data_IF_342407603937
#
_entry.id   IF_342407603937
#
_cell.length_a   1.000
_cell.length_b   1.000
_cell.length_c   1.000
_cell.angle_alpha   90.00
_cell.angle_beta   90.00
_cell.angle_gamma   90.00
#
_symmetry.space_group_name_H-M   'P 1'
#
loop_
_entity.id
_entity.type
_entity.pdbx_description
1 polymer ?
#
# COMPACT_ATOMS: atom_id res chain seq x y z
N UNK A 1 -17.69 2.28 20.56
CA UNK A 1 -18.09 2.41 19.24
C UNK A 1 -16.55 2.41 19.14
N UNK A 2 -15.58 1.24 18.29
CA UNK A 2 -14.11 2.20 17.83
C UNK A 2 -14.35 2.42 16.35
N UNK A 3 -13.74 3.68 15.95
CA UNK A 3 -13.92 4.36 14.91
C UNK A 3 -12.89 3.72 13.66
N UNK A 4 -13.66 3.38 12.40
CA UNK A 4 -13.05 2.87 11.31
C UNK A 4 -11.45 3.81 11.58
N UNK A 5 -10.81 2.52 11.30
CA UNK A 5 -9.06 3.38 11.13
C UNK A 5 -8.36 1.85 10.50
N UNK A 6 -6.77 2.99 10.29
CA UNK A 6 -5.68 1.78 9.92
C UNK A 6 -4.85 1.74 10.91
N UNK A 7 -5.04 0.29 11.03
CA UNK A 7 -4.25 -0.26 12.40
C UNK A 7 -2.61 -0.43 11.83
N UNK A 8 -2.05 -0.59 10.90
CA UNK A 8 -1.01 -0.70 10.38
C UNK A 8 -0.47 -0.38 8.38
N UNK A 9 0.41 0.00 8.19
CA UNK A 9 0.85 -0.41 6.81
C UNK A 9 2.32 -0.46 6.50
N UNK A 10 2.76 -1.37 5.72
CA UNK A 10 4.33 -1.37 5.45
C UNK A 10 3.89 -2.21 3.61
N UNK A 11 5.55 -2.06 3.34
CA UNK A 11 5.64 -2.30 2.02
C UNK A 11 6.57 -3.32 1.76
N UNK A 12 6.45 -3.93 0.86
CA UNK A 12 7.38 -5.38 0.33
C UNK A 12 7.70 -5.86 -1.09
N UNK A 13 8.86 -5.55 -1.39
CA UNK A 13 9.44 -5.65 -2.43
C UNK A 13 8.95 -7.11 -3.26
N UNK A 14 8.19 -7.17 -4.14
CA UNK A 14 7.69 -8.05 -5.12
C UNK A 14 9.16 -8.58 -5.77
N UNK A 15 9.30 -9.73 -5.75
CA UNK A 15 10.81 -10.38 -6.60
C UNK A 15 9.93 -11.93 -7.30
N UNK A 16 10.46 -11.66 -8.44
CA UNK A 16 10.39 -13.02 -9.44
C UNK A 16 9.91 -14.61 -8.64
N UNK A 17 8.72 -14.92 -8.76
CA UNK A 17 8.50 -16.17 -8.08
C UNK A 17 7.80 -16.06 -7.26
N UNK A 18 7.42 -14.35 -6.97
CA UNK A 18 6.14 -14.21 -5.56
C UNK A 18 5.01 -14.17 -6.16
N UNK A 19 4.03 -14.99 -5.10
CA UNK A 19 2.68 -14.86 -5.61
C UNK A 19 1.88 -12.97 -5.60
N UNK A 20 1.37 -12.55 -6.61
CA UNK A 20 1.20 -11.14 -5.84
C UNK A 20 -0.10 -10.80 -4.93
N UNK A 21 0.19 -12.46 -3.79
CA UNK A 21 -1.30 -12.57 -2.78
C UNK A 21 -0.67 -12.95 -1.49
N UNK A 22 0.15 -13.25 -1.58
CA UNK A 22 0.79 -13.24 0.27
C UNK A 22 0.64 -12.00 0.96
N UNK A 23 0.28 -12.24 2.53
CA UNK A 23 0.84 -11.55 3.22
C UNK A 23 2.56 -11.79 3.86
N UNK A 24 2.70 -10.59 2.70
CA UNK A 24 4.86 -10.97 3.04
C UNK A 24 5.10 -10.22 4.07
N UNK A 25 6.42 -10.45 4.93
CA UNK A 25 7.02 -9.38 5.81
C UNK A 25 7.65 -8.13 5.38
N UNK A 26 7.50 -7.40 6.19
CA UNK A 26 8.32 -5.55 5.38
C UNK A 26 9.37 -5.32 5.31
N UNK A 27 9.68 -4.15 3.72
CA UNK A 27 10.80 -4.15 3.66
C UNK A 27 11.20 -2.92 3.85
N UNK A 28 12.06 -2.66 4.44
CA UNK A 28 12.05 -1.05 5.34
C UNK A 28 13.27 -0.89 4.82
N UNK A 29 14.30 -1.47 3.78
CA UNK A 29 15.25 -1.19 2.71
C UNK A 29 15.07 -2.24 1.35
N UNK A 30 14.75 -1.54 0.27
CA UNK A 30 14.85 -2.34 -1.15
C UNK A 30 16.32 -2.55 -1.50
N UNK A 31 16.80 -3.54 -2.30
CA UNK A 31 17.87 -3.57 -3.09
C UNK A 31 16.82 -3.46 -4.44
N UNK A 32 17.40 -2.60 -5.19
CA UNK A 32 16.65 -2.95 -6.65
C UNK A 32 17.94 -3.20 -7.67
N UNK A 33 17.97 -4.56 -8.43
CA UNK A 33 18.56 -4.73 -9.25
C UNK A 33 18.98 -3.87 -10.64
N UNK A 34 17.68 -3.48 -11.06
CA UNK A 34 18.36 -2.12 -12.53
C UNK A 34 17.52 -1.16 -12.13
N UNK A 35 18.16 0.02 -11.97
CA UNK A 35 17.83 1.30 -12.34
C UNK A 35 16.51 1.43 -13.51
N UNK A 36 15.34 2.31 -13.46
CA UNK A 36 14.01 1.92 -14.45
C UNK A 36 13.37 0.91 -14.65
N UNK A 37 13.93 -0.18 -13.96
CA UNK A 37 13.00 -1.55 -13.97
C UNK A 37 11.67 -1.26 -13.39
N UNK A 38 10.49 -1.30 -13.83
CA UNK A 38 9.33 -1.39 -13.05
C UNK A 38 9.01 -2.54 -12.54
N UNK A 39 8.92 -2.37 -10.67
CA UNK A 39 9.44 -2.71 -9.71
C UNK A 39 8.06 -2.46 -8.95
N UNK A 40 7.19 -3.77 -9.03
CA UNK A 40 5.81 -3.77 -8.45
C UNK A 40 6.12 -4.12 -6.25
N UNK A 41 5.70 -3.47 -6.15
CA UNK A 41 5.79 -3.67 -4.70
C UNK A 41 4.30 -4.13 -4.35
N UNK A 42 4.16 -4.73 -3.13
CA UNK A 42 2.78 -5.17 -2.60
C UNK A 42 3.21 -4.32 -1.50
N UNK A 43 1.93 -3.64 -1.29
CA UNK A 43 1.34 -2.92 0.17
C UNK A 43 0.35 -3.17 0.91
N UNK A 44 0.72 -3.38 2.38
CA UNK A 44 0.08 -4.54 3.13
C UNK A 44 -0.63 -3.40 4.05
N UNK A 45 -1.89 -4.32 4.63
CA UNK A 45 -2.22 -2.71 5.37
C UNK A 45 -3.42 -3.78 6.21
N UNK A 46 -3.21 -3.32 7.76
CA UNK A 46 -4.52 -3.65 8.13
C UNK A 46 -5.26 -2.74 8.85
N UNK A 47 -7.23 -2.98 8.62
CA UNK A 47 -7.91 -2.05 9.08
C UNK A 47 -8.90 -2.45 9.97
N UNK A 48 -9.59 -1.97 10.95
CA UNK A 48 -10.53 -1.97 11.15
C UNK A 48 -11.63 -1.51 10.98
N UNK A 49 -12.86 -1.89 10.46
CA UNK A 49 -13.64 -1.79 9.85
C UNK A 49 -15.21 -2.25 10.21
N UNK A 50 -16.29 -1.46 10.10
CA UNK A 50 -17.71 -1.72 10.29
C UNK A 50 -17.95 -3.08 8.99
N UNK A 51 -18.70 -4.21 9.44
CA UNK A 51 -18.71 -5.17 8.61
C UNK A 51 -19.65 -5.17 7.33
N UNK A 52 -20.52 -3.95 7.60
CA UNK A 52 -21.98 -4.09 6.66
C UNK A 52 -21.92 -2.89 5.93
N UNK A 53 -20.31 -2.05 5.26
CA UNK A 53 -20.04 -0.97 5.20
C UNK A 53 -19.50 -1.29 3.54
N UNK A 54 -19.21 -0.97 2.53
CA UNK A 54 -18.36 -0.58 1.20
C UNK A 54 -17.10 0.43 1.44
N UNK A 55 -15.96 0.52 1.21
CA UNK A 55 -15.18 1.06 1.46
C UNK A 55 -14.11 1.22 0.19
N UNK A 56 -13.39 2.57 -0.30
CA UNK A 56 -12.46 2.48 -0.94
C UNK A 56 -10.76 2.56 -0.69
N UNK A 57 -9.89 1.59 -0.71
CA UNK A 57 -8.70 2.10 -0.64
C UNK A 57 -7.72 2.59 -1.47
N UNK A 58 -7.12 3.95 -1.45
CA UNK A 58 -6.25 4.55 -1.83
C UNK A 58 -4.40 4.01 -1.53
N UNK A 59 -3.54 3.91 -2.24
CA UNK A 59 -2.22 3.75 -2.04
C UNK A 59 -1.76 4.71 -3.07
N UNK A 60 -0.63 5.40 -2.54
CA UNK A 60 0.57 6.36 -3.06
C UNK A 60 1.35 6.38 -2.79
N UNK A 61 2.56 5.96 -3.39
CA UNK A 61 3.87 5.82 -3.21
C UNK A 61 4.55 7.03 -4.04
N UNK A 62 5.36 7.41 -3.29
CA UNK A 62 6.29 9.01 -3.49
C UNK A 62 8.01 8.83 -3.36
N UNK A 63 8.38 9.12 -3.83
CA UNK A 63 10.25 9.68 -3.00
C UNK A 63 10.12 11.17 -2.68
N UNK A 64 10.96 11.33 -1.25
CA UNK A 64 10.23 12.22 -0.55
C UNK A 64 10.83 13.40 -1.00
N UNK A 65 12.11 13.27 -1.51
CA UNK A 65 12.85 14.69 -2.37
C UNK A 65 12.96 15.55 -3.78
N UNK A 66 11.21 13.96 -4.26
CA UNK A 66 11.49 14.57 -5.66
C UNK A 66 9.92 15.54 -5.65
N UNK A 67 10.05 16.55 -6.38
CA UNK A 67 9.28 17.02 -6.87
C UNK A 67 7.75 16.13 -7.34
N UNK A 68 6.47 16.53 -6.40
CA UNK A 68 5.28 15.69 -6.27
C UNK A 68 4.75 15.37 -8.03
N UNK A 69 4.31 14.06 -7.73
CA UNK A 69 4.39 13.32 -8.98
C UNK A 69 2.87 13.79 -9.83
N UNK A 70 2.58 14.59 -10.78
CA UNK A 70 1.36 14.70 -11.42
C UNK A 70 0.61 13.53 -11.52
N UNK A 71 -0.36 13.39 -10.60
CA UNK A 71 -1.65 12.76 -10.66
C UNK A 71 -1.40 11.41 -11.40
N UNK A 72 -1.12 10.01 -10.74
CA UNK A 72 -0.75 9.35 -11.13
C UNK A 72 -1.41 8.18 -10.15
N UNK A 73 -2.93 8.06 -10.56
CA UNK A 73 -3.68 6.90 -9.57
C UNK A 73 -3.07 5.75 -9.93
N UNK A 74 -2.54 4.80 -8.61
CA UNK A 74 -2.18 3.46 -8.72
C UNK A 74 -3.40 2.88 -9.06
N UNK A 75 -2.98 2.11 -10.02
CA UNK A 75 -4.70 0.97 -10.52
C UNK A 75 -4.03 0.47 -9.72
N UNK A 76 -4.49 -0.03 -8.02
CA UNK A 76 -3.88 -1.57 -7.45
C UNK A 76 -5.08 -1.99 -7.66
N UNK A 77 -4.46 -3.63 -7.90
CA UNK A 77 -5.36 -4.94 -7.61
C UNK A 77 -5.40 -4.92 -5.78
N UNK A 78 -6.50 -4.59 -5.43
CA UNK A 78 -6.58 -5.44 -4.14
C UNK A 78 -7.10 -6.51 -4.29
N UNK A 79 -5.96 -7.50 -3.38
CA UNK A 79 -6.61 -8.85 -2.54
C UNK A 79 -6.66 -9.14 -1.35
N UNK A 80 -7.90 -9.24 -0.62
CA UNK A 80 -8.37 -9.37 0.17
C UNK A 80 -7.60 -10.63 1.02
N UNK A 81 -7.14 -10.91 2.12
CA UNK A 81 -6.37 -12.02 2.70
C UNK A 81 -6.95 -12.43 3.76
N UNK A 82 -6.99 -11.46 4.57
CA UNK A 82 -7.57 -12.06 5.97
C UNK A 82 -8.83 -11.26 6.17
N UNK A 83 -9.63 -11.93 6.77
CA UNK A 83 -11.39 -11.01 7.39
C UNK A 83 -11.36 -11.92 8.78
N UNK A 84 -11.46 -11.39 9.90
CA UNK A 84 -11.55 -11.93 10.78
C UNK A 84 -12.84 -10.91 11.30
N UNK A 85 -14.04 -11.21 11.80
CA UNK A 85 -14.89 -10.59 12.46
C UNK A 85 -14.51 -10.38 14.00
N UNK A 86 -14.53 -9.68 14.70
CA UNK A 86 -14.75 -8.79 16.11
C UNK A 86 -15.79 -8.64 17.19
N UNK A 87 -15.72 -8.58 18.27
CA UNK A 87 -16.57 -8.36 18.94
C UNK A 87 -17.35 -6.81 18.41
N UNK A 88 -18.96 -6.53 18.88
CA UNK A 88 -19.76 -4.94 18.73
C UNK A 88 -19.94 -4.93 16.83
N UNK A 89 -19.71 -5.37 15.94
CA UNK A 89 -20.14 -5.60 14.77
C UNK A 89 -19.08 -5.38 13.58
N UNK A 90 -17.84 -4.98 14.15
CA UNK A 90 -16.41 -4.91 13.60
C UNK A 90 -15.80 -5.96 12.73
N UNK A 91 -14.68 -5.44 12.20
CA UNK A 91 -13.80 -6.47 11.01
C UNK A 91 -12.90 -5.80 11.56
N UNK A 92 -11.85 -7.37 12.13
CA UNK A 92 -10.37 -6.98 11.45
C UNK A 92 -10.31 -7.44 9.34
N UNK A 93 -9.42 -6.29 8.68
CA UNK A 93 -9.13 -7.00 7.45
C UNK A 93 -8.23 -6.68 7.48
N UNK A 94 -7.03 -7.80 6.61
CA UNK A 94 -6.05 -7.33 6.00
C UNK A 94 -5.45 -7.56 4.49
N UNK A 95 -5.60 -5.92 3.41
CA UNK A 95 -5.66 -6.36 2.49
C UNK A 95 -3.62 -6.07 1.99
N UNK A 96 -3.83 -6.77 0.97
CA UNK A 96 -2.34 -6.49 -0.07
C UNK A 96 -2.83 -5.94 -1.08
N UNK A 97 -2.18 -5.31 -1.45
CA UNK A 97 -2.58 -3.81 -2.96
C UNK A 97 -1.20 -3.71 -3.43
N UNK A 98 -1.06 -4.45 -4.65
CA UNK A 98 -0.30 -4.58 -5.49
C UNK A 98 0.10 -3.18 -6.75
N UNK A 99 0.92 -2.64 -6.54
CA UNK A 99 1.64 -1.58 -6.97
C UNK A 99 2.57 -1.92 -8.18
N UNK A 100 1.93 -1.94 -9.36
CA UNK A 100 2.83 -2.63 -10.98
C UNK A 100 3.46 -1.57 -10.97
N UNK A 101 3.42 -0.20 -10.70
CA UNK A 101 4.15 0.94 -11.85
C UNK A 101 4.92 2.04 -10.56
N UNK A 102 5.04 1.50 -9.25
CA UNK A 102 6.14 2.38 -8.49
C UNK A 102 6.88 2.75 -9.35
N UNK A 103 7.19 4.21 -9.74
CA UNK A 103 8.61 4.55 -9.80
C UNK A 103 9.57 4.76 -8.86
N UNK A 104 10.36 3.81 -8.78
CA UNK A 104 11.55 3.67 -7.91
C UNK A 104 12.68 4.07 -8.53
N UNK A 105 13.14 5.02 -9.42
CA UNK A 105 14.35 4.92 -10.58
C UNK A 105 15.35 5.88 -9.58
N UNK A 106 15.23 6.34 -8.39
CA UNK A 106 16.08 6.94 -7.57
C UNK A 106 16.16 6.23 -6.17
N UNK A 107 17.84 5.98 -5.36
CA UNK A 107 18.20 6.30 -4.51
C UNK A 107 17.08 6.93 -3.23
N UNK A 108 17.06 6.59 -2.49
CA UNK A 108 16.58 7.58 -1.31
C UNK A 108 15.07 6.66 -0.51
N UNK A 109 14.76 8.29 0.15
CA UNK A 109 13.55 7.95 1.24
C UNK A 109 12.45 7.41 0.17
N UNK A 110 11.64 6.97 0.15
CA UNK A 110 10.06 6.66 -0.02
C UNK A 110 9.20 6.86 1.20
N UNK A 111 7.79 7.35 0.88
CA UNK A 111 6.89 7.23 1.40
C UNK A 111 5.38 6.73 0.58
N UNK A 112 4.94 5.27 1.36
CA UNK A 112 3.75 5.09 0.84
C UNK A 112 2.70 5.25 1.84
N UNK A 113 1.79 6.02 1.20
CA UNK A 113 0.22 6.72 1.84
C UNK A 113 -0.74 6.23 1.62
N UNK A 114 -1.54 5.53 2.55
CA UNK A 114 -2.66 4.81 2.27
C UNK A 114 -3.68 5.57 3.00
N UNK A 115 -4.92 5.75 2.16
CA UNK A 115 -6.27 6.44 2.43
C UNK A 115 -6.96 5.38 2.33
N UNK A 116 -8.28 5.72 3.95
CA UNK A 116 -9.71 4.89 3.84
C UNK A 116 -10.55 5.92 3.21
N UNK A 117 -11.50 5.18 3.10
CA UNK A 117 -12.90 6.21 2.37
C UNK A 117 -14.14 5.49 2.34
N UNK A 118 -14.98 5.61 2.84
CA UNK A 118 -16.64 5.20 2.46
C UNK A 118 -16.66 5.05 0.90
N UNK A 119 -17.41 4.21 0.64
CA UNK A 119 -18.21 4.13 -0.93
C UNK A 119 -19.53 3.90 -0.90
N UNK A 120 -20.16 4.45 -2.21
CA UNK A 120 -21.31 3.91 -2.70
C UNK A 120 -21.43 3.81 -3.91
N UNK A 121 -21.70 2.44 -4.59
CA UNK A 121 -21.65 2.06 -6.01
C UNK A 121 -20.13 2.43 -6.57
N UNK A 122 -19.09 1.93 -5.57
CA UNK A 122 -17.90 2.73 -5.91
C UNK A 122 -17.41 3.97 -5.90
N UNK A 123 -18.20 5.23 -6.02
CA UNK A 123 -18.34 6.31 -5.28
C UNK A 123 -17.82 6.72 -4.18
N UNK A 124 -16.43 7.62 -3.63
CA UNK A 124 -16.25 7.61 -2.40
C UNK A 124 -17.49 8.80 -1.97
N UNK A 125 -17.54 8.92 -0.65
CA UNK A 125 -18.57 9.16 -0.06
C UNK A 125 -18.11 10.00 1.26
N UNK A 126 -18.29 11.03 1.53
CA UNK A 126 -17.35 12.41 2.55
C UNK A 126 -16.05 12.30 2.48
N UNK A 127 -15.41 12.28 3.77
CA UNK A 127 -14.05 12.99 3.35
C UNK A 127 -13.17 11.56 4.03
N UNK A 128 -11.80 11.79 3.99
CA UNK A 128 -10.91 10.14 4.46
C UNK A 128 -11.18 10.35 5.81
N UNK A 129 -11.71 8.64 5.72
CA UNK A 129 -11.87 7.97 7.39
C UNK A 129 -10.73 8.15 8.08
N UNK A 130 -9.39 7.59 7.47
CA UNK A 130 -8.71 7.62 7.98
C UNK A 130 -7.11 7.78 6.91
N UNK A 131 -5.98 8.19 7.52
CA UNK A 131 -4.49 7.87 6.63
C UNK A 131 -3.72 7.63 7.08
N UNK A 132 -2.95 6.88 6.77
CA UNK A 132 -1.41 6.63 7.64
C UNK A 132 -0.43 6.21 6.61
N UNK A 133 0.74 6.47 7.05
CA UNK A 133 1.55 6.14 6.10
C UNK A 133 3.05 5.42 6.97
N UNK A 134 3.85 5.17 5.29
CA UNK A 134 5.15 4.07 6.15
C UNK A 134 6.08 4.90 5.22
N UNK A 135 7.47 4.68 5.58
CA UNK A 135 9.00 4.72 5.18
C UNK A 135 9.63 3.54 4.60
N UNK A 136 10.32 3.61 3.39
CA UNK A 136 11.38 2.49 3.11
C UNK A 136 12.25 3.26 2.67
N UNK A 137 13.16 2.91 2.89
CA UNK A 137 14.40 3.05 1.70
C UNK A 137 14.92 2.44 0.15
N UNK A 138 14.96 3.15 -0.72
CA UNK A 138 15.88 2.21 -1.90
C UNK A 138 17.17 2.55 -2.49
N UNK A 139 17.49 1.86 -2.80
CA UNK A 139 19.52 1.77 -3.26
C UNK A 139 18.85 0.73 -4.53
N UNK A 140 19.47 1.00 -5.60
CA UNK A 140 20.19 0.51 -6.52
C UNK A 140 21.26 -0.71 -6.43
N UNK A 141 21.70 -1.66 -7.05
CA UNK A 141 22.83 -2.09 -7.14
C UNK A 141 23.55 -1.44 -8.00
N UNK A 142 24.93 -1.37 -7.52
CA UNK A 142 26.18 -0.23 -8.77
C UNK A 142 26.46 -1.30 -9.74
N UNK A 143 26.04 -1.14 -10.82
CA UNK A 143 26.56 -2.28 -12.15
C UNK A 143 27.60 -2.66 -12.04
N UNK A 144 28.71 -2.68 -10.98
CA UNK A 144 29.98 -2.80 -11.13
C UNK A 144 30.26 -4.17 -10.85
N UNK A 145 30.08 -5.47 -11.79
CA UNK A 145 30.66 -6.41 -11.92
C UNK A 145 30.69 -7.18 -12.99
#
# INVERSE_FOLDING_TARGET
MEQEKISFVYPTLMREGMFAGGIYAPDLSMVIDRKEQKTPIAVTAGFLMKSVEMYVIEVEINAIDAPSPTEHSLSGHIQTKYIERIEDGGQLAVYTMLSENADLSNDGFYRVIVRFYKTSNGEKIGNCLDEKDCFFYVSHKDSGE
#
